data_IF_612581880933
#
_entry.id   IF_612581880933
#
_cell.length_a   1.000
_cell.length_b   1.000
_cell.length_c   1.000
_cell.angle_alpha   90.00
_cell.angle_beta   90.00
_cell.angle_gamma   90.00
#
_symmetry.space_group_name_H-M   'P 1'
#
loop_
_entity.id
_entity.type
_entity.pdbx_description
1 polymer ?
#
# COMPACT_ATOMS: atom_id res chain seq x y z
N UNK A 1 20.50 20.08 1.43
CA UNK A 1 19.47 18.55 1.15
C UNK A 1 18.01 19.18 0.38
N UNK A 2 18.20 18.02 -0.17
CA UNK A 2 16.33 17.67 -1.42
C UNK A 2 16.17 16.48 -1.24
N UNK A 3 15.56 15.70 -1.85
CA UNK A 3 14.50 14.71 -1.69
C UNK A 3 15.47 13.52 -2.72
N UNK A 4 16.60 13.90 -3.74
CA UNK A 4 17.38 12.98 -4.03
C UNK A 4 18.29 12.64 -3.31
N UNK A 5 18.68 14.03 -2.11
CA UNK A 5 19.95 13.55 -1.42
C UNK A 5 19.31 12.65 -0.29
N UNK A 6 18.19 12.53 -0.02
CA UNK A 6 17.43 11.36 1.20
C UNK A 6 18.21 10.16 0.24
N UNK A 7 17.21 10.51 -0.92
CA UNK A 7 17.07 8.88 -1.60
C UNK A 7 18.25 8.27 -1.83
N UNK A 8 18.99 8.69 -2.07
CA UNK A 8 20.88 8.33 -2.02
C UNK A 8 21.60 7.59 -0.98
N UNK A 9 21.45 8.84 0.53
CA UNK A 9 21.22 8.50 1.78
C UNK A 9 20.51 6.84 2.00
N UNK A 10 19.42 6.63 1.64
CA UNK A 10 18.68 5.52 1.86
C UNK A 10 19.25 4.47 1.22
N UNK A 11 19.43 4.57 -0.13
CA UNK A 11 20.29 3.65 -1.04
C UNK A 11 21.75 3.15 -0.62
N UNK A 12 22.20 3.95 0.43
CA UNK A 12 23.49 3.23 0.93
C UNK A 12 23.31 2.58 2.10
N UNK A 13 21.99 2.69 2.40
CA UNK A 13 21.37 1.67 3.72
C UNK A 13 20.66 0.89 2.97
N UNK A 14 20.55 0.48 2.15
CA UNK A 14 20.22 -1.15 1.27
C UNK A 14 18.32 -0.27 0.71
N UNK A 15 17.90 0.38 0.98
CA UNK A 15 16.61 0.85 0.25
C UNK A 15 16.68 0.86 -0.76
N UNK A 16 15.61 0.26 -1.59
CA UNK A 16 15.24 0.07 -3.21
C UNK A 16 14.73 1.67 -3.77
N UNK A 17 15.62 2.68 -4.15
CA UNK A 17 14.68 3.84 -4.61
C UNK A 17 14.69 3.98 -5.92
N UNK A 18 13.45 4.56 -6.43
CA UNK A 18 12.82 4.45 -7.57
C UNK A 18 12.09 5.97 -7.59
N UNK A 19 12.48 6.07 -8.97
CA UNK A 19 11.51 7.67 -9.52
C UNK A 19 10.17 7.34 -10.72
N UNK A 20 8.65 7.83 -10.01
CA UNK A 20 8.21 7.51 -11.19
C UNK A 20 8.24 8.43 -12.39
N UNK A 21 7.35 8.06 -13.66
CA UNK A 21 7.26 8.87 -14.58
C UNK A 21 7.07 10.75 -14.16
N UNK A 22 6.29 10.91 -13.37
CA UNK A 22 6.35 12.53 -12.72
C UNK A 22 7.47 12.67 -11.74
N UNK A 23 8.64 11.79 -11.50
CA UNK A 23 9.32 12.23 -11.05
C UNK A 23 9.52 12.35 -9.37
N UNK A 24 8.13 11.33 -8.86
CA UNK A 24 8.17 11.08 -7.17
C UNK A 24 9.02 10.14 -6.95
N UNK A 25 9.80 9.93 -5.45
CA UNK A 25 10.81 9.47 -5.27
C UNK A 25 10.13 8.81 -4.06
N UNK A 26 10.34 6.94 -4.82
CA UNK A 26 9.87 5.81 -3.46
C UNK A 26 10.66 5.32 -3.52
N UNK A 27 11.16 5.04 -2.01
CA UNK A 27 12.26 3.95 -1.60
C UNK A 27 11.55 2.99 -0.95
N UNK A 28 12.01 1.87 -1.01
CA UNK A 28 11.32 0.38 -0.28
C UNK A 28 12.15 -0.49 0.41
N UNK A 29 11.96 -1.07 1.37
CA UNK A 29 12.73 -2.10 1.98
C UNK A 29 11.74 -3.46 2.80
N UNK A 30 12.39 -4.42 2.76
CA UNK A 30 11.73 -5.56 2.80
C UNK A 30 12.02 -5.62 4.22
N UNK A 31 11.09 -5.66 5.39
CA UNK A 31 10.94 -5.53 7.00
C UNK A 31 10.57 -6.71 7.32
N UNK A 32 10.76 -8.30 6.16
CA UNK A 32 10.20 -9.40 6.97
C UNK A 32 9.21 -9.99 6.22
N UNK A 33 7.61 -9.72 6.92
CA UNK A 33 6.55 -10.04 7.04
C UNK A 33 5.58 -9.08 5.85
N UNK A 34 6.45 -8.08 5.65
CA UNK A 34 5.80 -6.94 5.09
C UNK A 34 7.12 -6.37 3.94
N UNK A 35 6.64 -4.97 3.60
CA UNK A 35 6.91 -4.31 2.16
C UNK A 35 6.75 -2.39 3.09
N UNK A 36 8.14 -2.23 3.53
CA UNK A 36 7.99 -0.60 4.23
C UNK A 36 8.39 0.25 2.68
N UNK A 37 7.15 1.47 2.11
CA UNK A 37 7.47 1.84 1.30
C UNK A 37 7.53 3.26 2.16
N UNK A 38 8.34 4.17 1.84
CA UNK A 38 8.32 6.20 2.19
C UNK A 38 8.41 6.64 0.83
N UNK A 39 7.83 7.35 1.11
CA UNK A 39 8.24 8.72 -0.02
C UNK A 39 8.66 10.27 0.46
N UNK A 40 9.71 10.55 0.14
CA UNK A 40 10.62 11.66 0.79
C UNK A 40 10.13 12.87 0.25
N UNK A 41 9.64 13.71 1.35
CA UNK A 41 9.68 15.02 0.95
C UNK A 41 9.92 16.14 1.88
N UNK A 42 10.72 17.34 1.05
CA UNK A 42 11.46 18.20 1.70
C UNK A 42 10.76 19.69 1.60
N UNK A 43 10.29 20.14 2.37
CA UNK A 43 9.74 21.62 1.97
C UNK A 43 10.44 22.75 2.73
N UNK A 44 10.92 23.51 1.93
CA UNK A 44 12.20 24.88 2.83
C UNK A 44 11.10 25.99 3.46
N UNK A 45 11.51 26.23 4.79
CA UNK A 45 11.36 27.40 4.95
C UNK A 45 12.30 28.45 5.53
N UNK A 46 12.13 29.92 5.64
CA UNK A 46 12.79 30.89 5.79
C UNK A 46 13.74 30.32 7.16
N UNK A 47 13.36 29.87 8.18
CA UNK A 47 14.25 29.34 9.16
C UNK A 47 14.20 27.80 9.51
N UNK A 48 13.25 27.02 9.01
CA UNK A 48 13.50 25.20 8.94
C UNK A 48 13.77 24.87 7.91
N UNK A 49 13.33 23.56 7.34
CA UNK A 49 13.10 22.43 6.56
C UNK A 49 11.76 21.48 7.27
N UNK A 50 10.83 21.42 6.25
CA UNK A 50 9.84 20.29 6.83
C UNK A 50 10.13 19.28 6.17
N UNK A 51 10.23 17.80 7.14
CA UNK A 51 10.40 16.67 6.29
C UNK A 51 9.79 15.81 6.72
N UNK A 52 8.79 15.23 5.76
CA UNK A 52 8.55 13.68 5.79
C UNK A 52 8.56 13.16 5.14
N UNK A 53 9.06 11.36 5.33
CA UNK A 53 8.68 10.08 4.85
C UNK A 53 7.64 9.55 4.32
N UNK A 54 6.38 10.10 4.70
CA UNK A 54 4.77 9.22 4.81
C UNK A 54 5.49 7.43 4.73
N UNK A 55 5.73 7.17 5.76
CA UNK A 55 5.55 5.65 5.26
C UNK A 55 4.49 4.79 5.43
N UNK A 56 4.50 3.81 4.79
CA UNK A 56 3.10 3.04 4.39
C UNK A 56 3.56 1.72 4.34
N UNK A 57 2.99 0.44 4.72
CA UNK A 57 3.22 -0.85 4.67
C UNK A 57 2.44 -1.57 4.01
N UNK A 58 3.02 -2.48 3.24
CA UNK A 58 1.59 -3.45 2.68
C UNK A 58 2.91 -5.13 2.57
N UNK A 59 2.17 -6.01 2.13
CA UNK A 59 2.75 -7.14 1.90
C UNK A 59 2.75 -7.43 0.39
N UNK A 60 3.92 -8.16 -0.37
CA UNK A 60 3.99 -7.94 -1.94
C UNK A 60 2.49 -8.80 -2.19
N UNK A 61 2.68 -10.26 -1.74
CA UNK A 61 0.62 -10.74 -1.90
C UNK A 61 -0.29 -9.65 -2.54
N UNK A 62 -0.96 -8.63 -1.49
CA UNK A 62 -1.68 -7.90 -1.60
C UNK A 62 -1.35 -6.50 -2.80
N UNK A 63 -0.12 -6.39 -2.81
CA UNK A 63 0.18 -4.87 -3.83
C UNK A 63 0.07 -5.82 -5.14
N UNK A 64 0.37 -7.17 -5.33
CA UNK A 64 0.20 -8.02 -6.53
C UNK A 64 -0.83 -8.44 -6.38
N UNK A 65 -1.58 -8.92 -6.15
CA UNK A 65 -3.12 -8.75 -6.15
C UNK A 65 -3.86 -7.73 -6.43
N UNK A 66 -3.63 -6.43 -5.87
CA UNK A 66 -4.12 -5.30 -6.32
C UNK A 66 -3.83 -4.63 -8.00
N UNK A 67 -2.36 -5.01 -8.21
CA UNK A 67 -1.85 -5.02 -9.85
C UNK A 67 -2.53 -5.72 -10.50
N UNK A 68 -3.00 -7.04 -9.81
CA UNK A 68 -3.21 -7.98 -11.20
C UNK A 68 -4.86 -7.25 -11.22
N UNK A 69 -5.50 -7.52 -10.00
CA UNK A 69 -6.77 -6.92 -10.44
C UNK A 69 -7.61 -5.76 -10.84
N UNK A 70 -6.67 -4.38 -11.17
CA UNK A 70 -6.33 -3.34 -11.76
C UNK A 70 -6.42 -3.19 -13.21
N UNK A 71 -5.22 -4.24 -13.19
CA UNK A 71 -4.47 -4.65 -14.71
C UNK A 71 -3.53 -3.16 -14.69
N UNK A 72 -3.26 -2.60 -14.11
CA UNK A 72 -1.90 -1.60 -14.15
C UNK A 72 -0.53 -2.31 -13.52
N UNK A 73 0.57 -2.04 -13.85
CA UNK A 73 1.94 -2.57 -13.38
C UNK A 73 2.25 -2.30 -12.02
N UNK A 74 1.29 -1.61 -11.26
CA UNK A 74 1.60 -0.82 -9.69
C UNK A 74 2.75 -1.77 -8.95
N UNK A 75 3.40 -1.35 -8.62
CA UNK A 75 4.46 -2.21 -7.51
C UNK A 75 3.83 -2.25 -6.24
N UNK A 76 3.46 -0.78 -5.39
CA UNK A 76 3.20 -0.62 -4.13
C UNK A 76 1.47 -0.36 -3.75
N UNK A 77 0.68 -1.27 -3.27
CA UNK A 77 -0.54 -1.00 -2.94
C UNK A 77 -0.60 -0.97 -1.20
N UNK A 78 -0.91 0.21 -0.50
CA UNK A 78 -0.47 0.21 1.09
C UNK A 78 -1.93 0.22 1.46
N UNK A 79 -1.55 -0.72 2.75
CA UNK A 79 -2.28 -1.58 3.96
C UNK A 79 -2.35 -0.54 4.92
N UNK A 80 -1.23 0.32 5.61
CA UNK A 80 -1.44 0.70 6.26
C UNK A 80 -0.90 2.10 6.02
N UNK A 81 -1.16 3.16 6.21
CA UNK A 81 0.05 4.61 6.21
C UNK A 81 -0.01 5.45 7.31
N UNK A 82 1.26 5.76 7.41
CA UNK A 82 1.46 6.78 9.02
C UNK A 82 0.74 7.84 8.10
N UNK A 83 -0.08 8.72 9.22
CA UNK A 83 -0.22 10.29 8.45
C UNK A 83 0.10 11.20 9.46
N UNK A 84 1.40 10.95 9.97
CA UNK A 84 2.06 11.95 11.32
C UNK A 84 2.72 13.03 10.30
N UNK A 85 2.36 14.01 10.45
CA UNK A 85 2.79 15.34 10.13
C UNK A 85 4.36 15.36 10.10
N UNK A 86 5.09 16.50 9.12
CA UNK A 86 6.39 16.51 8.96
C UNK A 86 7.03 17.17 10.01
N UNK A 87 8.51 16.47 10.15
CA UNK A 87 9.39 17.05 11.29
C UNK A 87 9.81 18.32 10.98
N UNK A 88 10.18 19.35 11.64
CA UNK A 88 10.43 20.43 11.69
C UNK A 88 11.91 20.66 12.07
N UNK A 89 12.67 20.80 11.31
CA UNK A 89 14.51 20.63 11.41
C UNK A 89 15.24 21.72 11.31
N UNK A 90 16.23 22.67 11.83
CA UNK A 90 16.74 23.51 11.00
C UNK A 90 17.84 23.47 10.01
N UNK A 91 18.34 22.54 9.59
CA UNK A 91 19.12 21.62 8.47
C UNK A 91 18.78 20.35 8.67
N UNK A 92 19.25 19.62 7.57
CA UNK A 92 19.17 18.33 7.31
C UNK A 92 20.48 17.99 7.07
N UNK A 93 20.65 17.05 7.79
CA UNK A 93 21.74 16.29 7.95
C UNK A 93 21.31 14.59 7.69
N UNK A 94 22.56 13.87 7.25
CA UNK A 94 22.81 12.54 7.04
C UNK A 94 22.11 11.86 8.53
N UNK A 95 22.65 11.96 9.33
CA UNK A 95 22.06 10.80 10.59
C UNK A 95 20.90 11.49 10.42
N UNK A 96 20.22 12.54 10.62
CA UNK A 96 18.48 13.10 10.61
C UNK A 96 17.66 12.31 10.06
N UNK A 97 18.54 11.94 8.42
CA UNK A 97 17.67 11.01 7.34
C UNK A 97 17.99 9.28 8.14
N UNK A 98 19.20 8.79 8.53
CA UNK A 98 19.11 7.58 9.14
C UNK A 98 18.12 7.51 10.15
N UNK A 99 18.03 8.69 10.90
CA UNK A 99 17.19 8.88 12.04
C UNK A 99 15.56 8.63 11.78
N UNK A 100 15.27 8.92 10.40
CA UNK A 100 13.91 9.15 10.22
C UNK A 100 13.36 7.95 9.60
N UNK A 101 14.32 7.27 8.98
CA UNK A 101 14.43 5.66 8.52
C UNK A 101 14.24 4.98 9.54
N UNK A 102 14.83 4.92 10.42
CA UNK A 102 14.84 4.08 11.70
C UNK A 102 13.36 3.90 12.40
N UNK A 103 13.27 5.49 12.58
CA UNK A 103 11.60 5.38 13.32
C UNK A 103 10.72 5.04 12.54
N UNK A 104 10.90 5.09 10.93
CA UNK A 104 9.69 4.25 10.20
C UNK A 104 10.07 2.72 10.01
N UNK A 105 10.89 2.47 10.53
CA UNK A 105 10.91 0.74 10.36
C UNK A 105 10.66 0.05 11.84
N UNK A 106 10.54 1.01 12.92
CA UNK A 106 10.02 0.53 14.07
C UNK A 106 8.70 0.94 14.00
N UNK A 107 8.13 2.19 13.47
CA UNK A 107 6.44 2.68 13.17
C UNK A 107 6.14 1.58 12.58
N UNK A 108 6.61 0.72 11.05
CA UNK A 108 6.16 -0.33 10.50
C UNK A 108 5.86 -1.92 10.95
N UNK A 109 7.26 -2.09 12.19
CA UNK A 109 7.39 -3.67 12.95
C UNK A 109 6.50 -3.30 14.00
N UNK A 110 5.62 -2.18 14.41
CA UNK A 110 4.69 -2.73 15.46
C UNK A 110 3.05 -2.41 14.57
N UNK A 111 3.06 -1.92 13.49
CA UNK A 111 1.58 -2.62 12.99
C UNK A 111 1.37 -4.20 12.64
N UNK A 112 -0.13 -4.13 12.26
CA UNK A 112 -0.62 -5.92 11.79
C UNK A 112 -1.04 -5.45 10.80
N UNK A 113 -0.53 -6.01 9.67
CA UNK A 113 -0.73 -6.17 8.38
C UNK A 113 -1.98 -6.90 8.06
N UNK A 114 -2.94 -7.68 8.93
CA UNK A 114 -3.71 -8.67 9.04
C UNK A 114 -5.20 -7.49 9.24
N UNK A 115 -4.75 -6.93 10.29
CA UNK A 115 -5.67 -6.28 11.10
C UNK A 115 -6.23 -4.76 9.53
N UNK A 116 -5.11 -4.29 8.60
CA UNK A 116 -5.22 -3.29 7.96
C UNK A 116 -6.13 -3.99 6.99
N UNK A 117 -6.03 -5.53 6.44
CA UNK A 117 -6.68 -5.75 5.54
C UNK A 117 -8.12 -6.48 5.94
N UNK A 118 -8.30 -6.71 7.23
CA UNK A 118 -9.15 -6.72 7.81
C UNK A 118 -10.20 -5.73 7.65
N UNK A 119 -9.32 -4.55 8.06
CA UNK A 119 -10.34 -2.96 7.48
C UNK A 119 -10.96 -2.80 5.81
N UNK A 120 -9.68 -3.32 5.27
CA UNK A 120 -10.39 -3.27 3.39
C UNK A 120 -11.59 -4.19 3.24
N UNK A 121 -11.74 -5.41 4.16
CA UNK A 121 -12.43 -6.37 3.46
C UNK A 121 -13.67 -5.74 3.80
N UNK A 122 -13.87 -4.89 5.33
CA UNK A 122 -15.21 -4.29 6.01
C UNK A 122 -15.50 -3.10 4.74
N UNK A 123 -14.57 -2.19 4.13
CA UNK A 123 -14.68 -0.85 2.97
C UNK A 123 -16.32 -1.38 2.45
N UNK A 124 -17.47 0.08 2.46
CA UNK A 124 -18.42 -0.40 1.53
C UNK A 124 -18.00 -0.35 -0.05
N UNK A 125 -18.37 -0.24 -1.04
CA UNK A 125 -18.50 -0.77 -2.51
C UNK A 125 -18.27 1.00 -3.05
N UNK A 126 -18.76 1.89 -2.18
CA UNK A 126 -18.84 3.21 -3.03
C UNK A 126 -17.74 4.05 -2.16
N UNK A 127 -16.79 3.35 -1.93
CA UNK A 127 -15.79 4.32 -0.67
C UNK A 127 -14.35 4.65 -1.98
N UNK A 128 -14.09 5.60 -1.88
CA UNK A 128 -13.27 6.44 -3.00
C UNK A 128 -12.41 6.19 -3.16
N UNK A 129 -11.66 6.77 -4.29
CA UNK A 129 -10.48 6.46 -4.74
C UNK A 129 -9.92 5.27 -5.16
N UNK A 130 -8.67 4.50 -4.58
CA UNK A 130 -8.23 3.72 -5.01
C UNK A 130 -9.02 2.36 -3.63
N UNK A 131 -9.70 2.46 -2.95
CA UNK A 131 -10.21 2.06 -1.83
C UNK A 131 -11.40 0.52 -2.31
N UNK A 132 -12.15 1.28 -3.62
CA UNK A 132 -12.60 -0.14 -3.56
C UNK A 132 -12.11 -1.56 -4.54
N UNK A 133 -10.66 -0.93 -5.25
CA UNK A 133 -9.56 -2.35 -6.22
C UNK A 133 -9.10 -3.15 -4.60
N UNK A 134 -8.62 -2.04 -3.52
CA UNK A 134 -8.00 -2.43 -2.24
C UNK A 134 -9.12 -3.74 -1.45
N UNK A 135 -10.36 -3.19 -1.62
CA UNK A 135 -11.39 -3.85 -1.03
C UNK A 135 -11.45 -5.51 -1.48
N UNK A 136 -11.83 -5.43 -2.93
CA UNK A 136 -11.90 -6.75 -4.24
C UNK A 136 -10.40 -7.38 -3.55
N UNK A 137 -9.02 -7.02 -3.34
CA UNK A 137 -7.78 -7.97 -3.55
C UNK A 137 -7.75 -8.34 -1.59
N UNK A 138 -8.21 -7.32 -1.13
CA UNK A 138 -8.41 -8.02 0.03
C UNK A 138 -9.01 -9.23 0.69
N UNK A 139 -11.01 -9.01 -0.32
CA UNK A 139 -11.73 -10.91 -0.12
C UNK A 139 -10.74 -11.58 -0.73
N UNK A 140 -10.17 -11.20 -1.44
CA UNK A 140 -9.34 -12.05 -2.68
C UNK A 140 -8.28 -13.04 -2.12
N UNK A 141 -7.32 -12.53 -1.31
CA UNK A 141 -6.54 -13.02 -0.57
C UNK A 141 -7.08 -13.59 0.98
N UNK A 142 -8.13 -13.31 1.51
CA UNK A 142 -8.61 -13.90 2.28
C UNK A 142 -9.61 -15.56 1.99
N UNK A 143 -9.93 -15.26 0.55
CA UNK A 143 -10.31 -16.70 -0.10
C UNK A 143 -12.16 -15.97 -0.03
N UNK A 144 -12.15 -14.88 0.30
CA UNK A 144 -14.12 -14.68 0.13
C UNK A 144 -14.51 -14.93 -1.32
N UNK A 145 -14.57 -15.48 -1.93
CA UNK A 145 -15.13 -16.10 -3.51
C UNK A 145 -16.54 -16.33 -3.38
N UNK A 146 -17.40 -16.28 -2.34
CA UNK A 146 -18.26 -15.98 -1.97
C UNK A 146 -18.62 -14.73 -2.05
N UNK A 147 -18.51 -13.78 -1.68
CA UNK A 147 -18.89 -12.25 -1.69
C UNK A 147 -18.40 -11.71 -3.06
N UNK A 148 -17.03 -12.26 -3.67
CA UNK A 148 -16.76 -11.95 -4.56
C UNK A 148 -17.64 -12.20 -5.92
N UNK A 149 -18.44 -13.73 -5.69
CA UNK A 149 -19.40 -14.44 -6.67
C UNK A 149 -20.84 -13.27 -6.55
N UNK A 150 -20.81 -13.07 -5.49
CA UNK A 150 -22.28 -12.21 -5.20
C UNK A 150 -22.33 -10.94 -6.01
N UNK A 151 -21.38 -10.15 -5.48
CA UNK A 151 -20.84 -8.84 -6.49
C UNK A 151 -20.80 -9.02 -7.93
N UNK A 152 -20.32 -10.24 -8.47
CA UNK A 152 -20.16 -10.55 -10.17
C UNK A 152 -21.70 -10.93 -10.66
N UNK A 153 -22.58 -11.60 -9.87
CA UNK A 153 -23.81 -11.57 -10.16
C UNK A 153 -24.99 -10.31 -9.85
N UNK A 154 -24.60 -9.54 -9.19
CA UNK A 154 -25.08 -8.38 -9.29
C UNK A 154 -24.78 -7.43 -10.14
N UNK A 155 -23.21 -7.05 -10.70
CA UNK A 155 -23.02 -6.87 -11.83
C UNK A 155 -23.68 -6.99 -13.24
N UNK A 156 -24.25 -8.62 -13.22
CA UNK A 156 -24.83 -9.12 -14.21
C UNK A 156 -26.06 -8.86 -14.41
N UNK A 157 -26.94 -8.50 -13.40
CA UNK A 157 -28.08 -8.02 -13.39
C UNK A 157 -27.93 -6.37 -13.82
N UNK A 158 -26.68 -5.66 -13.60
CA UNK A 158 -27.15 -4.19 -14.16
C UNK A 158 -26.97 -3.73 -12.15
N UNK A 159 -26.62 -4.54 -11.64
CA UNK A 159 -27.05 -3.27 -10.55
C UNK A 159 -25.52 -3.58 -9.75
N UNK A 160 -25.12 -2.19 -9.65
CA UNK A 160 -23.64 -2.11 -9.18
C UNK A 160 -23.13 -1.74 -7.98
N UNK A 161 -24.32 -2.44 -6.96
CA UNK A 161 -24.16 -2.39 -5.44
C UNK A 161 -23.39 -0.83 -5.30
N UNK A 162 -23.44 0.28 -5.76
CA UNK A 162 -22.53 1.68 -5.64
C UNK A 162 -21.50 1.55 -5.83
N UNK A 163 -20.65 0.24 -6.47
CA UNK A 163 -19.11 0.54 -6.90
C UNK A 163 -19.05 1.87 -7.59
N UNK A 164 -17.82 2.59 -7.75
CA UNK A 164 -17.75 3.63 -7.90
C UNK A 164 -17.60 3.45 -9.80
N UNK A 165 -17.78 4.10 -10.44
CA UNK A 165 -18.11 4.28 -12.28
C UNK A 165 -16.09 3.25 -12.61
N UNK A 166 -15.22 3.33 -12.39
CA UNK A 166 -14.39 2.52 -12.74
C UNK A 166 -13.90 1.24 -12.40
N UNK A 167 -14.67 0.67 -11.30
CA UNK A 167 -14.76 -0.99 -11.02
C UNK A 167 -15.63 -1.72 -12.49
N UNK A 168 -15.12 -2.54 -12.84
CA UNK A 168 -15.40 -3.43 -13.97
C UNK A 168 -15.44 -4.75 -13.64
N UNK A 169 -16.88 -5.41 -14.39
CA UNK A 169 -17.02 -6.98 -13.75
C UNK A 169 -15.65 -7.75 -13.95
N UNK A 170 -14.92 -7.55 -15.16
CA UNK A 170 -13.75 -8.06 -15.46
C UNK A 170 -12.77 -8.06 -14.25
N UNK A 171 -12.61 -6.97 -13.22
CA UNK A 171 -11.83 -6.55 -12.09
C UNK A 171 -12.53 -7.49 -10.91
N UNK A 172 -13.72 -7.68 -11.10
CA UNK A 172 -14.00 -8.83 -9.96
C UNK A 172 -13.81 -10.24 -10.34
N UNK A 173 -13.48 -10.29 -11.89
CA UNK A 173 -13.34 -11.87 -12.50
C UNK A 173 -11.67 -12.19 -11.76
N UNK A 174 -10.77 -11.15 -12.23
CA UNK A 174 -9.70 -11.07 -11.67
C UNK A 174 -9.04 -11.27 -10.43
N UNK A 175 -10.60 -10.42 -9.46
CA UNK A 175 -10.37 -10.93 -7.96
C UNK A 175 -10.69 -12.46 -7.71
N UNK A 176 -11.95 -12.91 -8.26
CA UNK A 176 -12.22 -14.08 -8.24
C UNK A 176 -11.37 -15.38 -8.79
N UNK A 177 -10.46 -14.87 -9.53
CA UNK A 177 -9.06 -15.72 -10.05
C UNK A 177 -8.00 -16.04 -8.52
N UNK A 178 -7.87 -14.88 -8.41
CA UNK A 178 -7.06 -14.52 -6.90
C UNK A 178 -7.77 -15.40 -5.90
N UNK A 179 -8.82 -15.55 -5.73
CA UNK A 179 -9.17 -15.94 -4.11
C UNK A 179 -9.18 -17.89 -4.37
N UNK A 180 -9.19 -18.00 -5.82
CA UNK A 180 -9.57 -19.47 -6.11
C UNK A 180 -8.07 -20.19 -6.21
N UNK A 181 -7.07 -19.73 -6.46
CA UNK A 181 -5.89 -20.43 -6.43
C UNK A 181 -5.48 -20.62 -4.81
N UNK A 182 -4.65 -21.80 -5.37
CA UNK A 182 -4.32 -23.05 -4.15
C UNK A 182 -3.65 -21.85 -3.21
N UNK A 183 -3.61 -21.37 -2.58
CA UNK A 183 -2.33 -20.74 -1.30
C UNK A 183 -1.25 -21.48 -0.77
N UNK A 184 -0.08 -21.19 -1.41
CA UNK A 184 0.85 -21.92 -1.03
C UNK A 184 1.60 -21.76 0.77
N UNK A 185 0.48 -20.94 1.41
CA UNK A 185 0.58 -21.13 2.86
C UNK A 185 0.04 -22.16 3.18
N UNK A 186 -0.03 -22.58 4.35
CA UNK A 186 -1.18 -23.37 5.36
C UNK A 186 -2.45 -22.28 5.69
N UNK A 187 -3.20 -22.36 5.20
CA UNK A 187 -4.43 -21.83 5.39
C UNK A 187 -5.33 -22.42 6.92
N UNK A 188 -4.87 -21.25 8.21
CA UNK A 188 -5.17 -21.54 9.84
C UNK A 188 -6.82 -21.85 9.47
N UNK A 189 -7.25 -23.14 9.60
CA UNK A 189 -8.61 -23.04 9.86
C UNK A 189 -8.74 -22.33 11.24
N UNK A 190 -9.88 -21.83 11.09
CA UNK A 190 -10.84 -21.02 12.64
C UNK A 190 -11.33 -22.87 13.34
N UNK A 191 -10.46 -22.41 14.60
CA UNK A 191 -11.39 -23.34 15.79
C UNK A 191 -12.76 -23.01 15.94
#
# INVERSE_FOLDING_TARGET
>A
MNEKDIASILKAQGWACDKDEFGDCSCVIDIGDAELQIIPSVGKREDHFRVSLMPSISSKEFSEAVSFISGDGGSHAPIIVCNEGPEKISSISSDDVISFSEKAISWARSQSTEEGLAAYRKLPTHAKGAMPVRHLAALAIAGDARRLDEYKKSFEKGDRLGFVPYVTSDMIDRALMVAQKPSNHPRKKPN
#
